data_IF_770992269234
#
_entry.id   IF_770992269234
#
_cell.length_a   1.000
_cell.length_b   1.000
_cell.length_c   1.000
_cell.angle_alpha   90.00
_cell.angle_beta   90.00
_cell.angle_gamma   90.00
#
_symmetry.space_group_name_H-M   'P 1'
#
loop_
_entity.id
_entity.type
_entity.pdbx_description
1 polymer ?
#
# COMPACT_ATOMS: atom_id res chain seq x y z
N UNK A 1 -17.53 29.09 3.36
CA UNK A 1 -17.37 28.01 2.67
C UNK A 1 -17.49 28.02 0.85
N UNK A 2 -16.72 26.77 0.58
CA UNK A 2 -16.18 27.12 -1.04
C UNK A 2 -17.13 26.65 -1.57
N UNK A 3 -17.45 27.62 -2.61
CA UNK A 3 -18.45 27.24 -3.37
C UNK A 3 -18.01 26.64 -4.97
N UNK A 4 -17.67 25.81 -4.36
CA UNK A 4 -17.13 24.64 -5.90
C UNK A 4 -18.03 24.58 -7.01
N UNK A 5 -17.92 24.49 -8.08
CA UNK A 5 -18.96 24.34 -9.57
C UNK A 5 -19.41 25.54 -9.80
N UNK A 6 -19.40 26.71 -8.94
CA UNK A 6 -20.33 27.83 -9.78
C UNK A 6 -19.48 28.62 -10.27
N UNK A 7 -18.34 28.61 -10.80
CA UNK A 7 -17.71 29.52 -11.55
C UNK A 7 -17.26 28.76 -12.64
N UNK A 8 -17.02 29.33 -13.47
CA UNK A 8 -16.32 28.69 -15.18
C UNK A 8 -14.89 28.28 -14.78
N UNK A 9 -14.17 28.00 -13.16
CA UNK A 9 -13.51 27.03 -13.64
C UNK A 9 -13.60 25.90 -12.96
N UNK A 10 -13.14 24.91 -13.77
CA UNK A 10 -13.50 23.40 -12.76
C UNK A 10 -12.41 23.53 -11.65
N UNK A 11 -13.21 22.99 -10.62
CA UNK A 11 -12.73 22.36 -9.11
C UNK A 11 -12.59 21.30 -8.71
N UNK A 12 -11.58 20.88 -7.99
CA UNK A 12 -11.51 19.38 -7.89
C UNK A 12 -11.50 18.61 -6.14
N UNK A 13 -12.37 17.84 -6.12
CA UNK A 13 -13.04 17.72 -4.80
C UNK A 13 -12.22 16.31 -4.24
N UNK A 14 -11.18 16.42 -3.09
CA UNK A 14 -11.30 14.81 -2.55
C UNK A 14 -11.67 14.27 -1.27
N UNK A 15 -12.12 13.24 -1.49
CA UNK A 15 -12.76 12.78 -0.44
C UNK A 15 -12.41 11.31 0.07
N UNK A 16 -11.83 11.18 1.38
CA UNK A 16 -10.84 10.39 1.94
C UNK A 16 -12.24 9.71 2.83
N UNK A 17 -12.45 8.06 2.65
CA UNK A 17 -13.33 7.56 3.15
C UNK A 17 -12.73 5.98 3.88
N UNK A 18 -12.35 6.21 4.92
CA UNK A 18 -11.42 5.87 6.02
C UNK A 18 -12.36 4.55 6.83
N UNK A 19 -13.61 4.47 6.36
CA UNK A 19 -13.93 3.45 7.49
C UNK A 19 -13.59 2.40 7.23
N UNK A 20 -14.24 1.91 5.58
CA UNK A 20 -13.88 0.68 5.07
C UNK A 20 -12.36 -0.45 5.60
N UNK A 21 -11.39 0.80 6.01
CA UNK A 21 -9.93 -0.02 6.24
C UNK A 21 -9.93 -0.42 7.36
N UNK A 22 -10.38 0.82 8.40
CA UNK A 22 -10.65 0.45 9.54
C UNK A 22 -11.48 -1.01 10.40
N UNK A 23 -12.86 -1.06 9.07
CA UNK A 23 -13.23 -2.07 9.59
C UNK A 23 -12.92 -3.50 8.42
N UNK A 24 -12.46 -3.57 7.99
CA UNK A 24 -11.36 -4.23 7.27
C UNK A 24 -10.24 -5.38 8.37
N UNK A 25 -9.41 -3.92 8.67
CA UNK A 25 -8.48 -4.52 9.77
C UNK A 25 -9.07 -4.94 10.97
N UNK A 26 -10.18 -5.04 11.48
CA UNK A 26 -10.94 -5.58 12.87
C UNK A 26 -11.21 -6.86 12.51
N UNK A 27 -11.94 -7.03 11.51
CA UNK A 27 -12.70 -8.00 10.91
C UNK A 27 -12.68 -8.84 9.89
N UNK A 28 -11.94 -8.60 8.76
CA UNK A 28 -11.87 -8.88 7.81
C UNK A 28 -12.21 -8.49 6.68
N UNK A 29 -11.93 -8.86 5.21
CA UNK A 29 -13.03 -8.56 3.80
C UNK A 29 -13.86 -9.28 3.86
N UNK A 30 -14.43 -10.06 4.27
CA UNK A 30 -15.23 -10.99 3.87
C UNK A 30 -16.53 -10.68 5.41
N UNK A 31 -16.05 -10.19 6.08
CA UNK A 31 -17.29 -10.24 7.57
C UNK A 31 -18.24 -9.58 6.93
N UNK A 32 -19.42 -9.94 8.26
CA UNK A 32 -20.87 -8.80 7.77
C UNK A 32 -20.48 -7.64 8.33
N UNK A 33 -19.73 -6.96 8.99
CA UNK A 33 -19.53 -5.93 9.38
C UNK A 33 -18.54 -4.93 8.02
N UNK A 34 -17.99 -5.68 7.65
CA UNK A 34 -17.59 -4.93 6.21
C UNK A 34 -18.22 -5.04 4.97
N UNK A 35 -19.24 -5.86 4.88
CA UNK A 35 -20.78 -5.80 4.14
C UNK A 35 -21.71 -4.75 4.42
N UNK A 36 -22.09 -4.83 6.02
CA UNK A 36 -22.66 -3.85 5.92
C UNK A 36 -22.21 -2.25 5.55
N UNK A 37 -20.92 -2.13 6.14
CA UNK A 37 -20.66 -0.79 5.91
C UNK A 37 -19.84 -0.61 4.17
N UNK A 38 -19.79 -1.95 3.36
CA UNK A 38 -20.23 -1.25 1.98
C UNK A 38 -21.56 -0.74 1.54
N UNK A 39 -22.67 -1.89 1.95
CA UNK A 39 -24.16 -1.35 1.89
C UNK A 39 -24.62 0.48 2.18
N UNK A 40 -24.21 0.41 3.14
CA UNK A 40 -24.15 1.93 3.90
C UNK A 40 -23.27 3.00 2.85
N UNK A 41 -22.16 2.72 2.81
CA UNK A 41 -21.15 3.50 2.06
C UNK A 41 -21.77 3.84 0.92
N UNK A 42 -22.14 2.77 0.01
CA UNK A 42 -22.92 2.84 -1.60
C UNK A 42 -24.25 3.98 -1.43
N UNK A 43 -25.14 4.12 -0.35
CA UNK A 43 -25.87 4.28 -0.13
C UNK A 43 -25.45 6.05 0.08
N UNK A 44 -24.79 6.50 0.74
CA UNK A 44 -24.49 7.31 0.86
C UNK A 44 -23.54 7.92 -0.19
N UNK A 45 -22.60 7.39 -0.70
CA UNK A 45 -22.34 7.81 -1.83
C UNK A 45 -23.52 8.25 -3.15
N UNK A 46 -24.69 7.59 -3.44
CA UNK A 46 -25.37 7.59 -4.06
C UNK A 46 -26.13 8.85 -3.98
N UNK A 47 -26.33 9.39 -1.99
CA UNK A 47 -27.39 10.20 -2.12
C UNK A 47 -26.56 11.65 -2.08
N UNK A 48 -24.97 11.27 -1.81
CA UNK A 48 -24.05 12.48 -2.07
C UNK A 48 -24.05 13.15 -3.53
N UNK A 49 -23.90 11.79 -5.02
CA UNK A 49 -23.89 12.31 -5.82
C UNK A 49 -25.08 12.72 -6.59
N UNK A 50 -26.06 12.36 -5.85
CA UNK A 50 -27.58 12.94 -6.45
C UNK A 50 -27.67 14.29 -6.03
N UNK A 51 -27.35 14.13 -4.87
CA UNK A 51 -27.37 15.56 -4.14
C UNK A 51 -26.33 16.87 -5.32
N UNK A 52 -25.21 16.55 -5.42
CA UNK A 52 -24.11 17.20 -6.39
C UNK A 52 -24.90 17.20 -7.79
N UNK A 53 -25.44 16.32 -8.47
CA UNK A 53 -25.97 16.50 -10.40
C UNK A 53 -27.34 17.28 -10.11
N UNK A 54 -28.15 17.36 -8.96
CA UNK A 54 -29.34 17.97 -9.11
C UNK A 54 -28.94 19.59 -8.63
N UNK A 55 -27.52 19.96 -8.46
CA UNK A 55 -26.84 21.12 -8.12
C UNK A 55 -25.78 21.71 -9.19
N UNK A 56 -25.69 20.59 -9.74
CA UNK A 56 -24.53 21.20 -10.51
C UNK A 56 -25.14 20.73 -12.11
N UNK A 57 -25.62 20.15 -12.45
CA UNK A 57 -26.07 19.52 -13.37
C UNK A 57 -25.48 18.33 -13.66
N UNK A 58 -26.42 17.15 -14.60
CA UNK A 58 -26.24 16.23 -14.62
C UNK A 58 -24.80 15.92 -15.67
N UNK A 59 -23.93 15.45 -15.68
CA UNK A 59 -22.73 15.76 -16.79
C UNK A 59 -21.57 16.41 -16.52
N UNK A 60 -21.79 17.35 -16.31
CA UNK A 60 -20.80 18.47 -15.32
C UNK A 60 -20.03 18.14 -14.51
N UNK A 61 -20.09 16.81 -13.79
CA UNK A 61 -18.75 16.31 -12.65
C UNK A 61 -18.41 14.76 -13.25
N UNK A 62 -17.37 14.71 -12.66
CA UNK A 62 -16.46 13.63 -13.03
C UNK A 62 -16.43 13.11 -11.91
N UNK A 63 -16.84 11.69 -11.33
CA UNK A 63 -16.28 10.87 -10.32
C UNK A 63 -15.09 9.98 -10.70
N UNK A 64 -14.49 10.38 -9.89
CA UNK A 64 -13.40 9.38 -9.93
C UNK A 64 -13.06 8.65 -8.23
N UNK A 65 -13.00 7.30 -8.56
CA UNK A 65 -12.98 6.07 -7.07
C UNK A 65 -11.61 5.23 -7.36
N UNK A 66 -11.06 5.36 -6.67
CA UNK A 66 -9.75 4.74 -6.58
C UNK A 66 -9.47 4.20 -5.24
N UNK A 67 -8.69 3.06 -4.61
CA UNK A 67 -8.16 2.73 -3.20
C UNK A 67 -6.77 2.72 -3.14
N UNK A 68 -5.88 3.44 -2.06
CA UNK A 68 -4.82 3.49 -1.91
C UNK A 68 -4.07 2.32 -1.60
N UNK A 69 -4.79 1.13 -1.35
CA UNK A 69 -4.57 -0.28 -1.57
C UNK A 69 -5.65 -0.75 -1.35
N UNK A 70 -5.16 -2.54 -1.42
CA UNK A 70 -5.80 -3.82 -0.99
C UNK A 70 -5.98 -4.38 0.17
N UNK A 71 -6.17 -5.28 0.35
CA UNK A 71 -6.28 -5.89 2.01
C UNK A 71 -6.16 -7.36 1.67
N UNK A 72 -5.13 -8.21 2.18
CA UNK A 72 -4.99 -9.63 2.84
C UNK A 72 -6.43 -10.28 3.31
N UNK A 73 -6.98 -11.78 2.76
CA UNK A 73 -7.87 -12.28 3.54
C UNK A 73 -7.35 -12.89 4.93
N UNK A 74 -8.66 -13.22 5.47
CA UNK A 74 -7.86 -14.07 7.09
C UNK A 74 -7.12 -14.94 6.74
N UNK A 75 -6.19 -14.99 7.21
CA UNK A 75 -4.85 -16.13 6.88
C UNK A 75 -6.13 -17.49 7.71
N UNK A 76 -6.31 -17.39 8.34
CA UNK A 76 -7.66 -18.55 8.60
C UNK A 76 -8.62 -19.14 7.70
N UNK A 77 -9.07 -18.04 7.24
CA UNK A 77 -10.23 -18.19 5.68
C UNK A 77 -9.23 -18.77 4.59
N UNK A 78 -7.97 -18.40 4.41
CA UNK A 78 -7.35 -19.16 3.66
C UNK A 78 -6.69 -20.45 3.51
N UNK A 79 -6.58 -20.91 5.29
CA UNK A 79 -5.90 -22.36 5.32
C UNK A 79 -6.76 -22.86 5.48
N UNK A 80 -7.95 -22.74 5.68
CA UNK A 80 -9.62 -23.53 5.29
C UNK A 80 -9.54 -23.92 4.08
N UNK A 81 -8.78 -23.05 2.95
CA UNK A 81 -9.02 -23.41 1.75
C UNK A 81 -7.74 -24.30 1.48
N UNK A 82 -6.61 -24.59 2.41
CA UNK A 82 -5.43 -25.49 1.70
C UNK A 82 -4.39 -24.48 1.31
N UNK A 83 -4.48 -22.97 1.02
CA UNK A 83 -3.33 -22.01 1.19
C UNK A 83 -2.69 -21.70 1.99
N UNK A 84 -1.26 -21.77 1.97
CA UNK A 84 -0.02 -21.52 2.58
C UNK A 84 -0.46 -20.09 3.75
N UNK A 85 -0.88 -20.20 4.74
CA UNK A 85 -1.23 -18.70 5.17
C UNK A 85 -1.01 -18.67 6.64
N UNK A 86 -0.88 -17.79 7.37
CA UNK A 86 -0.60 -17.00 8.51
C UNK A 86 -0.31 -15.90 9.33
N UNK A 87 -0.08 -16.06 10.51
CA UNK A 87 -0.17 -15.19 11.22
C UNK A 87 1.21 -15.38 12.39
N UNK A 88 2.48 -14.14 12.07
CA UNK A 88 3.36 -14.19 12.82
C UNK A 88 3.22 -13.28 14.36
N UNK A 89 3.16 -14.75 15.36
CA UNK A 89 3.08 -14.26 16.64
C UNK A 89 4.04 -12.91 17.18
N UNK A 90 3.20 -11.91 17.79
CA UNK A 90 4.27 -10.85 18.07
C UNK A 90 4.69 -11.20 19.07
N UNK A 91 4.91 -12.06 20.24
CA UNK A 91 5.83 -12.33 21.20
C UNK A 91 6.80 -13.29 20.52
N UNK A 92 7.18 -14.44 19.39
CA UNK A 92 7.64 -15.20 18.47
C UNK A 92 8.72 -14.07 17.66
N UNK A 93 8.23 -12.82 17.11
CA UNK A 93 8.81 -11.84 16.51
C UNK A 93 9.73 -11.13 17.39
N UNK A 94 9.06 -10.65 18.16
CA UNK A 94 9.83 -9.53 19.46
C UNK A 94 10.87 -10.18 20.11
N UNK A 95 10.90 -11.52 20.44
CA UNK A 95 11.72 -12.50 21.19
C UNK A 95 12.83 -12.64 20.28
N UNK A 96 12.74 -12.61 19.06
CA UNK A 96 13.77 -12.90 17.72
C UNK A 96 14.74 -11.62 17.47
N UNK A 97 13.68 -10.60 17.51
CA UNK A 97 14.34 -9.08 17.33
C UNK A 97 15.29 -8.98 18.51
N UNK A 98 14.74 -8.94 19.57
CA UNK A 98 15.35 -8.92 20.63
C UNK A 98 16.88 -9.64 20.95
N UNK A 99 16.73 -10.83 20.41
CA UNK A 99 18.23 -11.33 20.31
C UNK A 99 18.74 -11.22 19.12
N UNK A 100 18.21 -10.61 17.95
CA UNK A 100 18.92 -10.09 16.90
C UNK A 100 19.77 -8.66 17.51
N UNK A 101 18.85 -8.07 18.24
CA UNK A 101 19.83 -6.62 18.51
C UNK A 101 20.67 -6.86 19.21
N UNK A 102 20.65 -7.79 20.39
CA UNK A 102 21.60 -8.38 21.06
C UNK A 102 23.25 -9.32 20.61
N UNK A 103 22.72 -9.66 19.77
CA UNK A 103 23.25 -9.73 18.41
C UNK A 103 24.91 -9.09 18.06
N UNK A 104 23.76 -7.92 17.22
CA UNK A 104 24.47 -6.80 16.82
C UNK A 104 24.80 -5.91 17.76
N UNK A 105 24.67 -5.97 19.19
CA UNK A 105 24.97 -4.90 20.02
C UNK A 105 26.38 -5.22 20.37
N UNK A 106 26.88 -6.40 20.82
CA UNK A 106 27.55 -7.26 20.96
C UNK A 106 29.10 -6.43 20.48
N UNK A 107 28.84 -6.78 18.76
CA UNK A 107 29.39 -6.67 18.00
C UNK A 107 29.87 -5.11 17.38
N UNK A 108 29.12 -3.87 17.32
CA UNK A 108 29.22 -2.90 16.74
C UNK A 108 28.77 -1.91 18.07
N UNK A 109 27.97 -2.12 18.88
CA UNK A 109 28.00 -1.25 20.28
C UNK A 109 26.42 -0.65 19.99
N UNK A 110 26.07 -0.03 21.08
CA UNK A 110 24.72 0.51 20.90
C UNK A 110 24.58 1.44 19.91
N UNK A 111 22.45 1.70 19.87
CA UNK A 111 22.05 3.16 19.57
C UNK A 111 22.82 2.98 17.37
N UNK A 112 22.75 2.27 17.06
CA UNK A 112 23.40 2.32 15.38
C UNK A 112 22.06 1.74 14.65
N UNK A 113 21.53 0.85 15.27
CA UNK A 113 20.21 0.61 14.06
C UNK A 113 18.81 1.02 15.40
N UNK A 114 17.91 1.39 13.70
CA UNK A 114 16.88 1.79 14.33
C UNK A 114 15.27 0.61 13.76
N UNK A 115 14.39 0.54 14.27
CA UNK A 115 13.50 -0.46 13.73
C UNK A 115 12.50 0.21 13.61
N UNK A 116 11.23 0.46 12.77
CA UNK A 116 10.07 0.38 12.36
C UNK A 116 9.51 -0.49 11.57
N UNK A 117 8.30 -1.18 12.17
CA UNK A 117 7.89 -2.12 11.75
C UNK A 117 8.83 -3.48 11.05
N UNK A 118 8.83 -4.24 9.90
CA UNK A 118 9.41 -4.31 8.69
C UNK A 118 10.60 -4.13 8.41
N UNK A 119 11.07 -2.93 8.74
CA UNK A 119 12.41 -2.21 8.51
C UNK A 119 13.22 -1.61 9.41
N UNK A 120 14.39 -1.89 9.14
CA UNK A 120 15.54 -1.41 10.01
C UNK A 120 16.67 -0.25 9.01
N UNK A 121 16.86 -0.10 9.85
CA UNK A 121 17.45 1.70 9.47
C UNK A 121 18.98 1.63 10.04
N UNK A 122 20.19 1.94 9.43
CA UNK A 122 20.96 2.29 10.22
C UNK A 122 21.46 3.79 10.05
N UNK A 123 22.17 4.07 11.40
CA UNK A 123 22.56 5.08 11.99
C UNK A 123 23.57 5.79 10.81
N UNK A 124 23.62 6.82 10.22
CA UNK A 124 24.88 7.72 9.87
C UNK A 124 26.17 7.54 10.16
N UNK A 125 26.45 6.88 11.20
CA UNK A 125 27.62 6.92 11.93
C UNK A 125 28.43 5.91 12.06
N UNK A 126 27.43 4.53 11.02
CA UNK A 126 28.08 3.12 10.94
C UNK A 126 28.87 3.13 10.03
N UNK A 127 30.06 3.08 10.22
CA UNK A 127 30.97 2.46 8.48
C UNK A 127 30.40 1.28 8.08
N UNK A 128 31.62 0.81 6.66
CA UNK A 128 31.00 0.25 6.36
C UNK A 128 30.99 -1.32 6.50
N UNK A 129 32.05 -1.49 7.45
CA UNK A 129 32.16 -3.37 8.16
C UNK A 129 30.99 -2.97 8.97
N UNK A 130 30.59 -2.00 9.94
CA UNK A 130 29.64 -2.13 10.87
C UNK A 130 28.46 -2.71 10.36
N UNK A 131 28.43 -1.79 9.04
CA UNK A 131 26.99 -1.81 8.41
C UNK A 131 26.93 -3.28 7.71
N UNK A 132 27.80 -4.16 7.21
CA UNK A 132 28.51 -5.18 6.86
C UNK A 132 27.97 -6.49 8.00
N UNK A 133 28.53 -6.14 9.00
CA UNK A 133 28.35 -7.20 10.35
C UNK A 133 26.52 -7.16 11.09
N UNK A 134 26.41 -5.92 10.62
CA UNK A 134 24.79 -5.51 10.95
C UNK A 134 23.67 -6.42 9.72
N UNK A 135 24.04 -6.34 8.78
CA UNK A 135 23.44 -6.49 7.31
C UNK A 135 23.43 -8.71 7.53
N UNK A 136 24.25 -9.02 8.20
CA UNK A 136 24.70 -10.46 7.75
C UNK A 136 24.15 -11.22 8.79
N UNK A 137 24.03 -10.34 10.58
CA UNK A 137 23.60 -10.82 11.07
C UNK A 137 21.76 -10.25 11.27
N UNK A 138 20.98 -9.60 10.61
CA UNK A 138 19.83 -9.34 10.36
C UNK A 138 19.41 -10.75 9.32
N UNK A 139 19.91 -10.63 7.92
CA UNK A 139 19.81 -11.71 7.36
C UNK A 139 19.47 -13.07 7.83
N UNK A 140 20.65 -13.46 8.72
CA UNK A 140 20.64 -14.43 9.17
C UNK A 140 19.77 -15.04 10.60
N UNK A 141 19.55 -13.82 11.19
CA UNK A 141 18.40 -14.31 12.06
C UNK A 141 17.03 -14.07 11.83
N UNK A 142 16.67 -13.04 11.33
CA UNK A 142 15.28 -12.53 10.70
C UNK A 142 14.88 -13.54 10.01
N UNK A 143 15.96 -14.15 8.84
CA UNK A 143 15.37 -15.27 8.18
C UNK A 143 14.40 -16.83 8.89
N UNK A 144 14.67 -16.75 9.54
CA UNK A 144 14.28 -18.16 10.55
C UNK A 144 12.84 -17.67 11.31
N UNK A 145 12.75 -16.04 11.06
CA UNK A 145 10.99 -16.02 11.60
C UNK A 145 10.06 -16.98 10.63
N UNK A 146 9.08 -17.37 11.13
CA UNK A 146 8.22 -18.31 10.40
C UNK A 146 7.45 -17.45 9.88
N UNK A 147 7.00 -17.88 8.44
CA UNK A 147 6.45 -16.57 7.31
C UNK A 147 6.80 -15.46 6.87
N UNK A 148 8.31 -15.26 7.36
CA UNK A 148 9.60 -14.41 6.75
C UNK A 148 9.95 -15.35 5.54
N UNK A 149 9.89 -14.47 3.67
CA UNK A 149 10.20 -15.14 2.64
C UNK A 149 11.51 -14.22 2.34
N UNK A 150 12.00 -13.51 2.67
CA UNK A 150 13.05 -12.99 2.47
C UNK A 150 13.42 -11.92 3.55
N UNK A 151 14.98 -11.70 3.55
CA UNK A 151 15.41 -9.86 4.17
C UNK A 151 16.65 -9.44 3.39
N UNK A 152 16.38 -8.41 2.67
CA UNK A 152 17.36 -8.12 1.80
C UNK A 152 17.15 -6.54 1.63
N UNK A 153 18.30 -5.86 1.00
CA UNK A 153 18.64 -4.67 1.79
C UNK A 153 17.92 -3.77 0.25
N UNK A 154 18.43 -2.22 0.85
CA UNK A 154 17.49 -1.51 -0.47
C UNK A 154 18.43 -1.90 -1.45
N UNK A 155 19.61 -1.89 -1.65
CA UNK A 155 20.19 -2.07 -2.59
C UNK A 155 20.43 -3.63 -3.61
N UNK A 156 20.44 -4.34 -2.70
CA UNK A 156 19.59 -5.51 -3.35
C UNK A 156 17.97 -5.27 -4.16
N UNK A 157 17.35 -4.80 -3.26
CA UNK A 157 16.35 -4.11 -4.36
C UNK A 157 16.10 -3.15 -5.48
N UNK A 158 17.22 -2.38 -5.35
CA UNK A 158 17.24 -1.63 -6.78
C UNK A 158 17.81 -2.40 -8.04
N UNK A 159 18.43 -3.18 -7.42
CA UNK A 159 18.58 -4.37 -8.64
C UNK A 159 17.48 -4.73 -9.86
N UNK A 160 17.87 -5.08 -11.01
CA UNK A 160 16.30 -5.34 -12.03
C UNK A 160 16.05 -6.83 -11.14
N UNK A 161 14.81 -7.15 -11.02
CA UNK A 161 14.05 -8.27 -11.02
C UNK A 161 13.51 -8.56 -12.07
N UNK A 162 12.78 -9.15 -12.54
CA UNK A 162 12.24 -9.58 -13.76
C UNK A 162 10.94 -9.97 -13.69
N UNK A 163 10.28 -9.75 -12.36
CA UNK A 163 9.09 -10.36 -11.38
C UNK A 163 8.36 -9.11 -11.46
N UNK A 164 6.88 -8.85 -11.26
CA UNK A 164 6.25 -7.68 -10.89
C UNK A 164 6.44 -7.48 -8.93
N UNK A 165 6.68 -7.95 -8.41
CA UNK A 165 7.23 -8.51 -7.01
C UNK A 165 8.09 -7.38 -6.91
N UNK A 166 9.62 -7.93 -7.75
CA UNK A 166 10.53 -7.13 -7.56
C UNK A 166 10.58 -5.75 -8.04
N UNK A 167 10.22 -5.56 -9.47
CA UNK A 167 9.92 -4.19 -9.03
C UNK A 167 8.79 -3.32 -9.00
N UNK A 168 7.52 -3.73 -8.21
CA UNK A 168 6.81 -3.23 -6.87
C UNK A 168 8.11 -2.44 -5.81
N UNK A 169 9.11 -3.55 -5.16
CA UNK A 169 9.64 -3.51 -4.43
C UNK A 169 10.87 -2.47 -4.65
N UNK A 170 11.38 -2.21 -5.82
CA UNK A 170 12.20 -1.04 -6.30
C UNK A 170 11.77 -0.04 -6.52
N UNK A 171 10.50 0.41 -6.63
CA UNK A 171 9.46 1.35 -6.75
C UNK A 171 9.07 2.19 -5.74
N UNK A 172 9.59 1.10 -4.31
CA UNK A 172 9.44 1.60 -3.19
C UNK A 172 10.84 2.42 -2.46
N UNK A 173 12.25 2.53 -2.88
CA UNK A 173 13.44 2.65 -2.36
C UNK A 173 13.57 3.95 -3.45
N UNK A 174 13.61 4.69 -2.12
CA UNK A 174 14.48 6.16 -2.43
C UNK A 174 15.87 5.78 -1.72
N UNK A 175 16.84 5.86 -2.60
CA UNK A 175 18.88 5.57 -2.20
C UNK A 175 18.98 6.04 -0.52
N UNK A 176 18.52 7.45 -0.45
CA UNK A 176 18.83 8.03 0.48
C UNK A 176 17.87 8.44 1.91
N UNK A 177 16.60 7.62 1.68
CA UNK A 177 15.42 7.85 2.61
C UNK A 177 15.11 6.52 2.82
N UNK A 178 15.00 5.50 2.36
CA UNK A 178 14.23 4.42 2.29
C UNK A 178 15.31 3.74 3.48
N UNK A 179 14.56 2.65 4.15
CA UNK A 179 15.56 1.45 4.97
C UNK A 179 16.55 0.92 4.77
N UNK A 180 17.65 0.48 5.00
CA UNK A 180 18.55 0.07 4.78
C UNK A 180 18.06 -1.70 4.63
N UNK A 181 17.28 -2.26 5.39
CA UNK A 181 17.09 -3.50 5.33
C UNK A 181 15.12 -3.75 5.48
N UNK A 182 14.73 -4.72 4.46
CA UNK A 182 13.20 -4.74 3.98
C UNK A 182 13.84 -6.47 4.74
N UNK A 183 12.08 -6.20 5.74
CA UNK A 183 11.73 -7.79 6.16
C UNK A 183 10.29 -7.86 5.23
N UNK A 184 10.68 -9.10 4.17
CA UNK A 184 9.66 -9.37 3.19
C UNK A 184 8.53 -10.83 4.13
N UNK A 185 7.57 -10.41 3.96
CA UNK A 185 6.71 -11.99 4.15
C UNK A 185 6.20 -12.82 3.31
N UNK A 186 6.49 -14.24 3.06
CA UNK A 186 5.53 -15.14 2.34
C UNK A 186 4.05 -14.40 2.69
N UNK A 187 3.86 -14.82 0.79
CA UNK A 187 2.47 -14.19 0.47
C UNK A 187 1.50 -14.98 1.66
N UNK A 188 0.16 -14.26 2.01
CA UNK A 188 -0.53 -14.66 2.34
C UNK A 188 -0.13 -14.59 3.90
N UNK A 189 1.14 -14.34 4.58
CA UNK A 189 1.28 -13.91 5.85
C UNK A 189 0.89 -12.75 6.28
N UNK A 190 1.23 -12.49 7.88
CA UNK A 190 0.77 -11.37 8.40
C UNK A 190 1.38 -11.21 9.78
N UNK A 191 1.58 -9.95 10.37
CA UNK A 191 1.98 -9.39 11.83
C UNK A 191 0.97 -9.17 12.44
N UNK A 192 -0.16 -9.48 12.34
CA UNK A 192 -1.91 -8.81 12.63
C UNK A 192 -1.63 -9.78 14.04
N UNK A 193 -2.29 -9.62 15.02
CA UNK A 193 -2.83 -10.44 16.57
C UNK A 193 -4.22 -10.91 16.07
N UNK A 194 -4.36 -12.00 16.66
CA UNK A 194 -5.62 -13.10 16.38
C UNK A 194 -6.83 -12.25 15.81
N UNK A 195 -6.98 -11.29 15.77
CA UNK A 195 -8.08 -11.02 14.89
C UNK A 195 -7.45 -10.27 13.57
N UNK A 196 -8.62 -9.83 12.72
CA UNK A 196 -8.27 -9.40 11.74
C UNK A 196 -7.75 -8.92 10.59
N UNK A 197 -7.03 -8.46 10.04
CA UNK A 197 -5.95 -8.39 8.16
C UNK A 197 -5.30 -7.09 8.46
N UNK A 198 -4.37 -6.96 7.35
CA UNK A 198 -3.53 -6.29 6.92
C UNK A 198 -3.25 -6.22 5.82
N UNK A 199 -2.50 -4.84 5.58
CA UNK A 199 -2.02 -5.00 4.32
C UNK A 199 -0.54 -4.72 3.87
N UNK A 200 -0.22 -4.06 2.52
CA UNK A 200 1.36 -3.19 2.65
C UNK A 200 2.73 -4.12 2.08
N UNK A 201 1.94 -5.44 1.69
CA UNK A 201 2.25 -6.27 0.86
C UNK A 201 3.23 -6.16 -0.29
N UNK A 202 3.78 -6.73 -1.26
CA UNK A 202 3.88 -6.42 -2.73
C UNK A 202 3.22 -7.15 -3.62
N UNK A 203 2.13 -8.09 -3.05
CA UNK A 203 1.46 -9.11 -3.59
C UNK A 203 0.39 -8.49 -3.95
N UNK A 204 -0.54 -9.29 -4.73
CA UNK A 204 -1.55 -8.66 -5.60
C UNK A 204 -3.03 -8.28 -5.24
N UNK A 205 -3.07 -9.26 -4.03
CA UNK A 205 -4.21 -8.64 -3.04
C UNK A 205 -4.17 -7.35 -2.35
N UNK A 206 -3.09 -6.89 -2.25
CA UNK A 206 -2.85 -5.43 -1.71
C UNK A 206 -2.57 -4.09 -3.11
N UNK A 207 -1.77 -4.63 -3.51
CA UNK A 207 -1.55 -3.81 -5.33
C UNK A 207 -2.78 -3.56 -6.16
N UNK A 208 -4.15 -4.84 -6.56
CA UNK A 208 -4.48 -4.42 -7.44
C UNK A 208 -5.66 -4.07 -6.77
N UNK A 209 -5.96 -2.77 -7.21
CA UNK A 209 -6.96 -1.78 -6.62
C UNK A 209 -7.99 -1.26 -7.75
N UNK A 210 -9.16 -1.05 -7.56
CA UNK A 210 -10.30 -0.49 -8.81
C UNK A 210 -9.84 1.04 -9.33
N UNK A 211 -10.44 1.54 -10.29
CA UNK A 211 -9.77 2.91 -10.74
C UNK A 211 -11.59 2.84 -11.87
N UNK A 212 -12.00 3.49 -11.66
CA UNK A 212 -13.71 3.97 -11.88
C UNK A 212 -13.64 5.08 -12.17
N UNK A 213 -14.23 5.92 -13.26
CA UNK A 213 -14.30 7.22 -13.97
C UNK A 213 -15.66 6.86 -14.21
N UNK A 214 -16.49 7.93 -13.52
CA UNK A 214 -18.37 8.40 -13.93
C UNK A 214 -18.54 9.12 -14.41
N UNK A 215 -19.94 9.66 -14.95
CA UNK A 215 -19.80 10.76 -15.26
C UNK A 215 -19.66 11.69 -16.19
N UNK A 216 -19.43 12.91 -16.11
CA UNK A 216 -18.98 14.14 -17.35
C UNK A 216 -19.33 13.16 -19.09
N UNK A 217 -20.36 12.57 -19.22
CA UNK A 217 -21.45 12.72 -20.55
C UNK A 217 -19.86 10.88 -20.68
N UNK A 218 -19.65 10.44 -20.29
CA UNK A 218 -18.63 8.99 -20.41
C UNK A 218 -19.50 8.01 -20.99
N UNK A 219 -19.11 7.08 -22.06
CA UNK A 219 -19.44 5.92 -22.61
C UNK A 219 -18.98 4.76 -20.94
N UNK A 220 -19.57 3.97 -21.17
CA UNK A 220 -19.63 2.56 -19.76
C UNK A 220 -18.37 1.80 -20.27
N UNK A 221 -17.26 1.77 -20.09
CA UNK A 221 -16.34 0.49 -20.57
C UNK A 221 -15.53 0.30 -19.67
N UNK A 222 -15.22 -1.50 -19.75
CA UNK A 222 -14.34 -1.76 -18.89
C UNK A 222 -12.61 -2.09 -19.50
N UNK A 223 -12.14 -1.68 -19.26
CA UNK A 223 -10.77 -1.85 -19.43
C UNK A 223 -10.07 -2.79 -18.90
N UNK A 224 -9.15 -3.87 -19.52
CA UNK A 224 -8.12 -4.49 -19.25
C UNK A 224 -6.57 -4.40 -19.02
N UNK A 225 -6.24 -3.14 -19.77
CA UNK A 225 -4.78 -2.73 -19.84
C UNK A 225 -4.44 -2.07 -17.92
N UNK A 226 -2.97 -2.48 -17.99
CA UNK A 226 -2.52 -1.83 -16.92
C UNK A 226 -2.37 -0.83 -16.85
N UNK A 227 -3.12 -0.04 -15.58
CA UNK A 227 -2.46 1.41 -15.10
C UNK A 227 -2.10 1.24 -13.31
N UNK A 228 -1.29 2.67 -13.66
CA UNK A 228 -0.86 2.33 -12.34
C UNK A 228 -1.42 3.44 -11.39
N UNK A 229 -1.68 3.73 -10.38
CA UNK A 229 -2.36 4.81 -9.45
C UNK A 229 -1.30 6.34 -9.63
N UNK A 230 -0.18 5.91 -9.71
CA UNK A 230 0.60 6.98 -10.32
C UNK A 230 0.28 8.01 -11.48
N UNK A 231 -0.56 7.53 -12.07
CA UNK A 231 -0.77 7.43 -13.83
C UNK A 231 -2.43 8.34 -13.73
N UNK A 232 -3.37 8.23 -12.80
CA UNK A 232 -4.21 9.05 -12.42
C UNK A 232 -3.78 10.84 -12.36
N UNK A 233 -2.87 11.21 -11.49
CA UNK A 233 -2.77 12.88 -11.96
C UNK A 233 -2.42 13.17 -12.97
N UNK A 234 -1.60 12.76 -13.71
CA UNK A 234 -1.37 13.25 -15.19
C UNK A 234 -2.48 13.19 -15.91
N UNK A 235 -3.04 12.22 -16.01
CA UNK A 235 -4.71 11.67 -16.50
C UNK A 235 -5.56 12.89 -15.83
N UNK A 236 -5.16 13.66 -14.51
CA UNK A 236 -6.38 14.59 -14.04
C UNK A 236 -6.03 15.90 -14.67
N UNK A 237 -4.33 16.38 -15.14
CA UNK A 237 -3.98 17.29 -15.42
C UNK A 237 -3.97 17.88 -16.82
N UNK A 238 -4.18 16.38 -17.68
CA UNK A 238 -4.67 16.60 -18.87
C UNK A 238 -6.35 16.71 -18.94
N UNK A 239 -6.82 16.34 -18.67
CA UNK A 239 -8.33 16.36 -18.92
C UNK A 239 -8.88 18.08 -18.29
N UNK A 240 -8.42 18.42 -17.68
CA UNK A 240 -8.28 19.83 -16.67
C UNK A 240 -7.64 21.06 -17.72
N UNK A 241 -6.69 20.14 -19.01
CA UNK A 241 -5.45 21.20 -19.29
C UNK A 241 -4.56 22.00 -18.71
N UNK A 242 -4.14 21.24 -17.22
CA UNK A 242 -3.52 21.92 -16.77
C UNK A 242 -1.98 21.35 -16.84
N UNK A 243 -0.64 22.09 -16.70
CA UNK A 243 0.45 21.81 -16.75
C UNK A 243 0.99 21.20 -15.77
N UNK A 244 1.87 19.58 -15.91
CA UNK A 244 2.40 19.35 -14.62
C UNK A 244 3.75 18.77 -15.25
N UNK A 245 4.53 18.60 -14.18
CA UNK A 245 5.92 18.54 -14.11
C UNK A 245 6.15 17.56 -15.21
N UNK A 246 7.49 17.28 -15.76
CA UNK A 246 7.83 16.45 -16.95
C UNK A 246 8.83 15.24 -16.00
N UNK A 247 8.82 15.38 -15.18
CA UNK A 247 9.64 14.15 -14.40
C UNK A 247 9.04 13.24 -13.37
N UNK A 248 7.56 13.48 -13.41
CA UNK A 248 6.77 12.24 -12.40
C UNK A 248 6.95 11.29 -13.33
N UNK A 249 6.59 9.95 -12.37
CA UNK A 249 6.81 8.61 -12.96
C UNK A 249 5.13 7.86 -13.54
N UNK A 250 4.14 9.12 -13.58
CA UNK A 250 2.81 8.93 -14.39
C UNK A 250 3.19 9.42 -15.64
N UNK A 251 2.05 8.23 -16.16
CA UNK A 251 1.99 8.71 -17.62
C UNK A 251 0.29 9.15 -17.94
N UNK A 252 -0.31 9.87 -18.73
CA UNK A 252 -1.83 9.87 -18.85
C UNK A 252 -2.11 8.95 -19.86
N UNK A 253 -3.40 8.75 -19.57
CA UNK A 253 -3.95 7.36 -20.01
C UNK A 253 -5.26 7.85 -20.73
N UNK A 254 -6.25 7.69 -21.85
CA UNK A 254 -7.21 8.47 -22.94
C UNK A 254 -8.45 7.37 -22.00
N UNK A 255 -9.59 8.32 -20.94
CA UNK A 255 -10.74 7.91 -20.56
C UNK A 255 -11.58 8.16 -21.93
N UNK A 256 -12.13 6.96 -22.33
CA UNK A 256 -13.05 7.15 -23.60
C UNK A 256 -14.01 6.42 -23.36
#
# INVERSE_FOLDING_TARGET
EYELGKDDSPDILFLGLSATDGVGHDNGPHSFEQLDNHLRLDKYLGDFINSQEDKLGKGNILYILSSDHGVLDLPEYLSEQGIDSGRISRAVRDSIFSITMKKIRSQIGNGKIYRYENFFYFDHSMNGAERKVATEILKEELINIPGVDSVVTKYELLKDGNDNISRRLKNMVHINKSPDIYLILKKYWTWTSKRGTSHGSPYDYDTHIPLIFSGGNKISKIRSDYIRSVDIAPTLARILEINYPKDIDGKPFLIK
#
